data_IF_698314787806
#
_entry.id   IF_698314787806
#
_cell.length_a   1.000
_cell.length_b   1.000
_cell.length_c   1.000
_cell.angle_alpha   90.00
_cell.angle_beta   90.00
_cell.angle_gamma   90.00
#
_symmetry.space_group_name_H-M   'P 1'
#
loop_
_entity.id
_entity.type
_entity.pdbx_description
1 polymer ?
#
# COMPACT_ATOMS: atom_id res chain seq x y z
N UNK A 1 5.61 6.97 24.91
CA UNK A 1 6.34 7.43 23.85
C UNK A 1 5.30 7.86 22.71
N UNK A 2 5.49 8.73 21.88
CA UNK A 2 4.24 9.17 21.31
C UNK A 2 5.14 9.55 19.90
N UNK A 3 4.02 9.38 18.45
CA UNK A 3 4.72 9.12 17.03
C UNK A 3 4.81 10.70 17.22
N UNK A 4 5.15 11.37 15.97
CA UNK A 4 5.45 12.69 15.85
C UNK A 4 4.32 13.11 15.76
N UNK A 5 3.92 14.50 16.19
CA UNK A 5 2.69 15.16 15.90
C UNK A 5 1.74 15.03 14.81
N UNK A 6 3.02 15.05 13.44
CA UNK A 6 2.73 15.00 12.00
C UNK A 6 2.15 13.83 11.60
N UNK A 7 2.31 12.61 12.51
CA UNK A 7 2.12 11.73 12.08
C UNK A 7 0.84 10.79 12.07
N UNK A 8 0.30 9.90 10.98
CA UNK A 8 -1.02 9.70 11.40
C UNK A 8 -1.12 8.16 11.31
N UNK A 9 -0.81 7.10 12.46
CA UNK A 9 -1.30 5.91 11.77
C UNK A 9 -2.75 5.90 11.22
N UNK A 10 -2.91 4.67 10.01
CA UNK A 10 -4.50 4.47 9.44
C UNK A 10 -4.23 3.04 9.17
N UNK A 11 -5.27 2.48 9.30
CA UNK A 11 -5.88 1.14 8.92
C UNK A 11 -6.21 1.13 7.25
N UNK A 12 -6.20 0.44 6.42
CA UNK A 12 -6.50 -0.28 5.13
C UNK A 12 -7.86 -0.86 5.28
N UNK A 13 -8.59 -0.22 5.01
CA UNK A 13 -10.05 -1.71 4.97
C UNK A 13 -10.02 -2.28 3.74
N UNK A 14 -8.77 -2.27 3.21
CA UNK A 14 -8.06 -3.96 2.06
C UNK A 14 -8.61 -4.87 2.80
N UNK A 15 -7.43 -4.29 4.77
CA UNK A 15 -7.26 -5.71 5.07
C UNK A 15 -8.33 -6.92 5.52
N UNK A 16 -9.73 -5.89 5.19
CA UNK A 16 -11.14 -6.97 5.66
C UNK A 16 -11.87 -7.32 3.74
N UNK A 17 -10.80 -7.50 3.11
CA UNK A 17 -11.11 -7.69 1.54
C UNK A 17 -11.85 -9.28 1.99
N UNK A 18 -11.52 -10.48 2.71
CA UNK A 18 -12.07 -11.81 3.40
C UNK A 18 -13.54 -11.55 3.65
N UNK A 19 -13.58 -10.78 4.32
CA UNK A 19 -15.19 -10.39 4.96
C UNK A 19 -15.92 -9.45 4.13
N UNK A 20 -15.61 -8.69 3.33
CA UNK A 20 -15.90 -7.68 1.79
C UNK A 20 -17.02 -8.90 0.60
N UNK A 21 -16.09 -10.17 0.11
CA UNK A 21 -15.93 -11.50 -0.58
C UNK A 21 -17.26 -12.05 0.17
N UNK A 22 -17.16 -12.15 1.62
CA UNK A 22 -17.94 -13.18 2.20
C UNK A 22 -19.92 -12.61 2.10
N UNK A 23 -19.65 -11.07 2.26
CA UNK A 23 -20.70 -10.93 1.82
C UNK A 23 -21.70 -10.65 3.08
N UNK A 24 -21.62 -10.85 4.11
CA UNK A 24 -22.33 -11.18 5.24
C UNK A 24 -22.93 -10.14 5.69
N UNK A 25 -21.49 -8.79 5.44
CA UNK A 25 -22.20 -7.15 6.25
C UNK A 25 -21.85 -6.41 4.83
N UNK A 26 -22.21 -5.31 4.93
CA UNK A 26 -22.20 -4.33 3.66
C UNK A 26 -20.56 -3.62 4.14
N UNK A 27 -19.62 -3.22 3.06
CA UNK A 27 -18.68 -3.09 3.02
C UNK A 27 -18.34 -1.70 4.11
N UNK A 28 -19.07 -0.53 3.94
CA UNK A 28 -19.08 0.18 4.94
C UNK A 28 -19.44 0.18 6.28
N UNK A 29 -20.11 -0.94 6.74
CA UNK A 29 -20.43 -1.75 7.78
C UNK A 29 -19.28 -2.13 8.69
N UNK A 30 -18.37 -2.90 7.68
CA UNK A 30 -17.14 -3.44 8.50
C UNK A 30 -15.85 -2.48 7.83
N UNK A 31 -15.83 -1.16 7.39
CA UNK A 31 -15.05 -0.39 7.17
C UNK A 31 -15.25 0.27 9.04
N UNK A 32 -16.26 1.07 9.29
CA UNK A 32 -16.73 1.56 10.47
C UNK A 32 -16.13 0.95 11.57
N UNK A 33 -16.16 -0.20 11.54
CA UNK A 33 -16.03 -1.28 12.98
C UNK A 33 -14.56 -1.16 13.38
N UNK A 34 -13.50 -0.75 12.23
CA UNK A 34 -12.05 -0.37 12.67
C UNK A 34 -11.84 0.67 13.71
N UNK A 35 -12.91 1.75 13.22
CA UNK A 35 -12.69 2.72 14.54
C UNK A 35 -13.88 2.23 15.58
N UNK A 36 -15.28 1.92 15.57
CA UNK A 36 -16.35 2.21 16.43
C UNK A 36 -15.29 0.90 17.55
N UNK A 37 -14.29 0.04 17.45
CA UNK A 37 -13.76 -1.05 18.05
C UNK A 37 -12.58 -0.60 18.50
N UNK A 38 -12.16 1.18 17.69
CA UNK A 38 -10.87 1.63 18.24
C UNK A 38 -10.08 0.98 18.02
N UNK A 39 -9.56 0.28 16.98
CA UNK A 39 -8.23 -0.14 15.85
C UNK A 39 -7.94 0.46 15.27
N UNK A 40 -8.16 1.49 14.56
CA UNK A 40 -8.12 2.64 13.89
C UNK A 40 -8.91 4.02 14.13
N UNK A 41 -8.10 5.22 14.01
CA UNK A 41 -8.85 6.67 13.88
C UNK A 41 -9.11 7.22 12.89
N UNK A 42 -8.23 6.45 11.82
CA UNK A 42 -7.99 6.67 10.61
C UNK A 42 -8.14 5.98 9.30
N UNK A 43 -8.55 5.70 8.74
CA UNK A 43 -8.88 4.56 8.09
C UNK A 43 -8.84 4.82 6.54
N UNK A 44 -7.87 4.23 5.72
CA UNK A 44 -8.27 4.29 3.72
C UNK A 44 -9.09 3.03 3.46
N UNK A 45 -9.71 3.44 2.77
CA UNK A 45 -10.48 2.68 2.01
C UNK A 45 -10.46 2.19 0.45
N UNK A 46 -11.30 1.24 -0.08
CA UNK A 46 -11.19 1.31 -1.81
C UNK A 46 -12.42 1.34 -2.11
N UNK A 47 -12.41 2.25 -2.77
CA UNK A 47 -13.89 3.00 -3.09
C UNK A 47 -14.67 1.92 -4.05
N UNK A 48 -14.30 1.39 -4.82
CA UNK A 48 -14.67 0.11 -5.31
C UNK A 48 -15.36 -1.64 -4.63
N UNK A 49 -14.20 -1.26 -3.56
CA UNK A 49 -15.65 -1.87 -2.90
C UNK A 49 -16.41 -1.94 -1.54
N UNK A 50 -16.42 -0.03 -1.76
CA UNK A 50 -17.28 0.52 -0.40
C UNK A 50 -18.28 0.28 -0.58
N UNK A 51 -19.07 1.29 -1.64
CA UNK A 51 -20.30 1.16 -2.43
C UNK A 51 -20.85 0.79 -4.14
N UNK A 52 -22.10 0.41 -3.91
CA UNK A 52 -22.72 0.06 -5.09
C UNK A 52 -22.42 1.19 -6.20
N UNK A 53 -22.26 1.00 -7.35
CA UNK A 53 -22.64 2.32 -8.58
C UNK A 53 -21.40 2.70 -8.42
N UNK A 54 -20.17 1.99 -8.18
CA UNK A 54 -18.73 2.55 -8.91
C UNK A 54 -18.93 2.78 -10.40
N UNK A 55 -18.42 3.76 -10.55
CA UNK A 55 -17.34 4.77 -10.39
C UNK A 55 -17.76 5.93 -9.78
N UNK A 56 -19.13 6.27 -9.85
CA UNK A 56 -19.98 7.42 -9.59
C UNK A 56 -21.29 6.77 -8.43
N UNK A 57 -20.64 6.40 -6.84
CA UNK A 57 -21.23 6.10 -5.98
C UNK A 57 -22.18 7.27 -5.25
N UNK A 58 -23.65 7.05 -4.53
CA UNK A 58 -24.15 7.71 -4.21
C UNK A 58 -23.27 8.87 -3.31
N UNK A 59 -23.43 10.65 -3.79
CA UNK A 59 -22.77 11.00 -2.50
C UNK A 59 -23.43 11.21 -1.21
N UNK A 60 -24.71 10.33 -0.94
CA UNK A 60 -25.00 10.98 0.59
C UNK A 60 -24.84 9.60 1.07
N UNK A 61 -24.12 8.53 0.75
CA UNK A 61 -23.73 7.44 1.08
C UNK A 61 -22.49 7.90 1.72
N UNK A 62 -21.45 8.50 0.85
CA UNK A 62 -20.36 8.83 1.37
C UNK A 62 -20.59 9.94 2.38
N UNK A 63 -21.58 11.17 2.25
CA UNK A 63 -21.60 11.86 3.29
C UNK A 63 -22.26 10.96 4.93
N UNK A 64 -22.69 10.08 4.80
CA UNK A 64 -23.39 9.74 5.78
C UNK A 64 -22.68 8.59 6.69
N UNK A 65 -21.47 7.97 5.64
CA UNK A 65 -20.21 7.00 6.11
C UNK A 65 -19.29 7.93 6.77
N UNK A 66 -19.10 9.60 6.50
CA UNK A 66 -18.48 10.13 6.98
C UNK A 66 -18.88 10.68 8.38
N UNK A 67 -20.01 10.95 8.16
CA UNK A 67 -21.04 11.49 9.32
C UNK A 67 -20.98 10.31 10.42
N UNK A 68 -20.83 9.11 10.33
CA UNK A 68 -20.84 7.75 11.10
C UNK A 68 -19.44 8.02 11.72
N UNK A 69 -18.21 7.64 10.75
CA UNK A 69 -16.94 7.37 11.04
C UNK A 69 -16.82 9.03 12.56
N UNK A 70 -16.88 10.25 12.01
CA UNK A 70 -16.60 11.01 12.77
C UNK A 70 -17.45 11.09 14.20
N UNK A 71 -18.92 10.25 14.31
CA UNK A 71 -19.34 10.17 15.04
C UNK A 71 -18.62 9.02 16.34
N UNK A 72 -18.10 8.39 15.87
CA UNK A 72 -17.48 7.30 16.52
C UNK A 72 -15.50 7.77 16.52
N UNK A 73 -15.26 9.29 16.47
CA UNK A 73 -13.99 9.81 16.88
C UNK A 73 -13.32 9.47 15.89
N UNK A 74 -13.49 9.10 14.31
CA UNK A 74 -12.55 8.60 13.07
C UNK A 74 -12.91 9.62 11.83
N UNK A 75 -11.88 9.47 10.62
CA UNK A 75 -11.99 9.91 9.46
C UNK A 75 -11.89 8.97 8.77
N UNK A 76 -11.80 9.18 6.95
CA UNK A 76 -11.18 8.42 6.31
C UNK A 76 -10.08 9.51 5.90
N UNK A 77 -8.68 8.69 5.30
CA UNK A 77 -7.82 9.24 5.32
C UNK A 77 -7.36 9.19 3.90
N UNK A 78 -7.16 8.15 3.32
CA UNK A 78 -7.10 7.79 1.88
C UNK A 78 -8.23 7.15 1.04
N UNK A 79 -8.85 7.59 0.38
CA UNK A 79 -9.30 6.54 -1.13
C UNK A 79 -8.73 6.19 -2.42
N UNK A 80 -8.91 4.60 -1.85
CA UNK A 80 -8.48 3.87 -3.29
C UNK A 80 -9.29 4.13 -4.19
N UNK A 81 -8.27 4.66 -5.48
CA UNK A 81 -9.15 5.10 -6.92
C UNK A 81 -9.26 4.05 -7.54
N UNK A 82 -9.74 4.56 -9.03
CA UNK A 82 -8.69 3.42 -10.35
C UNK A 82 -9.10 4.07 -11.69
N UNK A 83 -8.59 4.23 -12.66
CA UNK A 83 -8.99 4.39 -14.13
C UNK A 83 -9.05 3.52 -14.49
N UNK A 84 -9.75 3.13 -15.06
CA UNK A 84 -9.90 1.96 -16.58
C UNK A 84 -9.39 2.40 -18.05
N UNK A 85 -8.48 1.88 -18.12
CA UNK A 85 -8.13 2.54 -19.51
C UNK A 85 -8.56 1.73 -20.98
N UNK A 86 -9.58 0.88 -20.66
CA UNK A 86 -10.24 0.53 -21.60
C UNK A 86 -11.55 0.49 -21.51
N UNK A 87 -12.20 0.64 -22.52
CA UNK A 87 -13.80 0.67 -22.79
C UNK A 87 -14.09 -0.17 -24.37
N UNK A 88 -14.76 -1.54 -23.86
CA UNK A 88 -15.19 -2.47 -25.41
C UNK A 88 -13.75 -2.52 -26.47
N UNK A 89 -12.96 -3.09 -25.55
CA UNK A 89 -11.82 -3.15 -26.49
C UNK A 89 -11.12 -2.71 -27.05
N UNK A 90 -11.18 -0.93 -26.98
CA UNK A 90 -10.30 -0.04 -27.26
C UNK A 90 -9.69 1.09 -25.82
N UNK A 91 -8.54 1.58 -25.48
CA UNK A 91 -8.40 2.26 -25.03
C UNK A 91 -8.91 3.78 -25.15
N UNK A 92 -9.05 4.14 -23.52
CA UNK A 92 -10.13 5.00 -23.04
C UNK A 92 -9.15 6.45 -23.79
N UNK A 93 -9.76 7.33 -24.10
CA UNK A 93 -9.28 8.83 -24.55
C UNK A 93 -8.80 9.38 -22.65
N UNK A 94 -7.65 10.61 -23.05
CA UNK A 94 -7.52 11.45 -21.35
C UNK A 94 -8.77 11.92 -21.14
N UNK A 95 -10.06 12.29 -21.95
CA UNK A 95 -11.54 13.13 -21.62
C UNK A 95 -11.94 11.80 -21.19
N UNK A 96 -12.04 10.32 -21.67
CA UNK A 96 -12.89 9.64 -20.86
C UNK A 96 -12.04 8.59 -19.75
N UNK A 97 -11.29 9.15 -19.31
CA UNK A 97 -10.02 8.36 -18.02
C UNK A 97 -10.88 9.65 -17.22
N UNK A 98 -10.52 10.77 -17.24
CA UNK A 98 -10.73 11.69 -16.81
C UNK A 98 -12.28 11.89 -16.15
N UNK A 99 -13.00 11.69 -16.83
CA UNK A 99 -14.66 11.57 -16.70
C UNK A 99 -14.76 10.55 -15.83
N UNK A 100 -14.06 9.18 -15.98
CA UNK A 100 -13.89 8.27 -15.41
C UNK A 100 -13.72 8.11 -13.77
N UNK A 101 -12.23 9.16 -13.75
CA UNK A 101 -11.71 9.54 -12.55
C UNK A 101 -12.50 10.62 -11.19
N UNK A 102 -13.19 11.59 -12.18
CA UNK A 102 -14.14 12.74 -11.79
C UNK A 102 -15.09 12.37 -10.66
N UNK A 103 -15.88 11.00 -10.97
CA UNK A 103 -16.81 10.96 -9.73
C UNK A 103 -16.38 10.27 -8.41
N UNK A 104 -15.09 9.56 -8.79
CA UNK A 104 -14.58 9.33 -7.94
C UNK A 104 -14.00 9.87 -6.91
N UNK A 105 -13.26 10.70 -7.27
CA UNK A 105 -12.80 12.16 -6.56
C UNK A 105 -13.62 12.91 -5.82
N UNK A 106 -15.20 13.05 -6.04
CA UNK A 106 -16.20 13.96 -5.65
C UNK A 106 -16.62 12.96 -4.42
N UNK A 107 -16.74 11.81 -4.66
CA UNK A 107 -16.71 10.62 -3.24
C UNK A 107 -15.99 10.82 -2.32
N UNK A 108 -14.94 10.73 -2.67
CA UNK A 108 -13.75 10.72 -2.29
C UNK A 108 -14.30 12.03 -1.00
N UNK A 109 -14.49 13.57 -1.70
CA UNK A 109 -14.21 14.02 -0.99
C UNK A 109 -15.55 14.21 -0.21
N UNK A 110 -16.95 14.03 -0.18
CA UNK A 110 -17.63 13.51 0.02
C UNK A 110 -18.14 13.02 1.88
N UNK A 111 -16.35 11.91 1.18
CA UNK A 111 -16.33 11.23 2.62
C UNK A 111 -15.27 11.60 3.16
N UNK A 112 -14.97 12.64 3.21
CA UNK A 112 -14.22 13.51 3.94
C UNK A 112 -13.00 13.14 4.17
N UNK A 113 -12.55 12.16 2.53
CA UNK A 113 -11.07 12.00 2.50
C UNK A 113 -9.72 12.84 2.58
N UNK A 114 -8.81 13.06 2.91
CA UNK A 114 -7.69 14.09 2.82
C UNK A 114 -6.94 13.79 1.32
N UNK A 115 -7.13 12.59 0.51
CA UNK A 115 -6.97 12.12 -0.46
C UNK A 115 -6.92 11.06 -1.19
N UNK A 116 -6.73 10.48 -2.66
CA UNK A 116 -7.08 9.75 -3.31
C UNK A 116 -5.64 8.75 -3.89
N UNK A 117 -5.66 8.12 -4.09
CA UNK A 117 -4.93 6.63 -4.61
C UNK A 117 -4.80 6.08 -6.02
N UNK A 118 -3.90 6.03 -6.95
CA UNK A 118 -3.58 5.65 -7.76
C UNK A 118 -2.22 4.82 -8.04
N UNK A 119 -1.88 3.84 -8.74
CA UNK A 119 -1.09 3.26 -9.24
C UNK A 119 -0.21 4.16 -9.49
N UNK A 120 1.39 4.26 -9.51
CA UNK A 120 2.59 5.31 -9.93
C UNK A 120 1.83 4.84 -11.42
N UNK A 121 2.25 6.55 -11.91
CA UNK A 121 1.87 6.27 -13.53
C UNK A 121 0.60 6.04 -13.97
N UNK A 122 -0.26 5.90 -12.77
CA UNK A 122 -1.70 5.40 -13.98
C UNK A 122 -2.31 6.71 -14.38
N UNK A 123 -2.31 8.20 -13.93
CA UNK A 123 -2.81 9.21 -13.95
C UNK A 123 -2.04 9.73 -15.04
N UNK A 124 -0.29 9.46 -15.19
CA UNK A 124 0.11 10.02 -16.50
C UNK A 124 0.00 11.03 -17.04
N UNK A 125 -0.89 11.50 -18.43
CA UNK A 125 -0.84 12.62 -18.57
C UNK A 125 -2.67 13.37 -18.14
N UNK A 126 -2.70 12.74 -17.00
CA UNK A 126 -3.91 13.60 -16.65
C UNK A 126 -3.67 14.53 -15.66
N UNK A 127 -2.04 14.24 -15.05
CA UNK A 127 -1.69 15.09 -13.71
C UNK A 127 -1.84 16.43 -13.42
N UNK A 128 -1.44 17.54 -14.64
CA UNK A 128 -1.66 18.60 -14.77
C UNK A 128 -3.02 18.69 -15.06
N UNK A 129 -3.98 18.02 -15.81
CA UNK A 129 -5.68 18.42 -15.62
C UNK A 129 -6.22 18.02 -14.27
N UNK A 130 -5.84 17.27 -13.46
CA UNK A 130 -6.38 16.80 -11.86
C UNK A 130 -6.08 17.74 -11.37
N UNK A 131 -4.96 18.51 -11.23
CA UNK A 131 -4.32 19.62 -10.24
C UNK A 131 -5.75 20.70 -9.67
N UNK A 132 -6.44 21.50 -10.72
CA UNK A 132 -7.53 22.41 -10.67
C UNK A 132 -8.43 21.53 -10.00
N UNK A 133 -9.19 20.83 -10.44
CA UNK A 133 -9.85 19.49 -9.16
C UNK A 133 -9.58 19.03 -8.34
N UNK A 134 -8.60 18.83 -7.53
CA UNK A 134 -7.87 18.53 -6.82
C UNK A 134 -8.12 19.69 -5.55
N UNK A 135 -7.22 21.07 -6.04
CA UNK A 135 -7.32 22.12 -5.41
C UNK A 135 -8.79 22.61 -5.05
N UNK A 136 -9.91 22.04 -5.96
CA UNK A 136 -11.22 22.65 -5.47
C UNK A 136 -11.96 21.52 -4.38
N UNK A 137 -11.75 20.27 -4.50
CA UNK A 137 -11.99 19.36 -3.86
C UNK A 137 -11.03 19.12 -2.07
N UNK A 138 -10.15 20.25 -2.55
CA UNK A 138 -9.55 20.15 -1.07
C UNK A 138 -8.64 18.76 -1.34
N UNK A 139 -8.51 17.82 -2.12
CA UNK A 139 -7.96 16.37 -2.27
C UNK A 139 -6.14 16.62 -2.14
N UNK A 140 -5.80 15.60 -1.77
CA UNK A 140 -4.26 15.18 -2.37
C UNK A 140 -4.11 14.01 -3.39
N UNK A 141 -3.80 14.15 -4.47
CA UNK A 141 -3.86 12.83 -5.44
C UNK A 141 -2.16 11.73 -4.92
N UNK A 142 -2.27 10.81 -4.32
CA UNK A 142 -1.59 9.95 -4.10
C UNK A 142 -0.71 8.73 -5.33
N UNK A 143 0.12 8.73 -5.71
CA UNK A 143 0.40 7.97 -6.80
C UNK A 143 1.72 7.24 -6.02
N UNK A 144 1.07 5.77 -5.48
CA UNK A 144 1.94 4.59 -5.19
C UNK A 144 2.31 3.77 -5.81
N UNK A 145 3.83 3.53 -5.25
CA UNK A 145 4.60 2.89 -5.97
C UNK A 145 4.80 1.80 -5.18
N UNK A 146 5.13 0.83 -5.32
CA UNK A 146 4.87 -0.47 -4.42
C UNK A 146 5.97 -1.86 -5.27
N UNK A 147 6.39 -2.99 -4.51
CA UNK A 147 7.12 -3.99 -4.75
C UNK A 147 8.24 -3.47 -6.03
N UNK A 148 8.41 -3.36 -7.44
CA UNK A 148 9.77 -3.03 -8.30
C UNK A 148 9.97 -1.43 -8.52
N UNK A 149 8.36 -1.30 -8.26
CA UNK A 149 8.43 -0.03 -8.94
C UNK A 149 9.27 1.44 -8.22
N UNK A 150 10.72 0.91 -8.48
CA UNK A 150 11.52 2.34 -7.86
C UNK A 150 11.93 3.26 -8.62
N UNK A 151 12.40 4.07 -8.42
CA UNK A 151 12.92 5.02 -9.39
C UNK A 151 13.80 5.04 -10.23
N UNK A 152 14.42 3.81 -10.40
CA UNK A 152 15.37 3.67 -11.23
C UNK A 152 14.35 2.66 -12.53
N UNK A 153 13.14 1.73 -11.85
CA UNK A 153 12.34 1.18 -12.97
C UNK A 153 10.78 1.63 -13.52
N UNK A 154 10.85 3.18 -13.19
CA UNK A 154 9.84 3.68 -13.30
C UNK A 154 10.28 5.70 -13.78
N UNK A 155 11.77 5.67 -14.22
CA UNK A 155 11.89 7.32 -14.34
C UNK A 155 10.82 8.07 -14.68
N UNK A 156 10.29 7.74 -15.94
CA UNK A 156 9.52 8.80 -16.08
C UNK A 156 8.29 8.93 -15.52
N UNK A 157 7.89 8.35 -14.39
CA UNK A 157 6.57 8.36 -13.51
C UNK A 157 7.22 9.35 -12.12
N UNK A 158 7.89 8.84 -11.95
CA UNK A 158 8.94 9.79 -10.65
C UNK A 158 9.35 11.27 -11.56
N UNK A 159 10.19 11.39 -12.34
CA UNK A 159 10.22 12.48 -13.07
C UNK A 159 9.13 13.84 -13.26
N UNK A 160 8.08 12.93 -13.65
CA UNK A 160 6.91 13.58 -13.76
C UNK A 160 6.24 14.58 -12.80
N UNK A 161 6.08 14.14 -11.63
CA UNK A 161 5.87 13.95 -10.34
C UNK A 161 6.64 14.94 -9.98
N UNK A 162 8.05 15.15 -10.10
CA UNK A 162 8.86 16.24 -9.45
C UNK A 162 8.91 16.90 -10.48
N UNK A 163 8.83 17.35 -11.41
CA UNK A 163 8.62 18.47 -12.65
C UNK A 163 7.44 18.89 -12.15
N UNK A 164 6.25 18.26 -12.37
CA UNK A 164 5.11 18.98 -11.38
C UNK A 164 4.88 20.14 -10.27
N UNK A 165 5.73 19.53 -9.49
CA UNK A 165 5.81 20.16 -8.39
C UNK A 165 4.51 20.87 -7.26
N UNK A 166 3.53 19.55 -7.85
CA UNK A 166 2.21 20.27 -7.08
C UNK A 166 2.33 19.61 -5.74
N UNK A 167 1.64 20.33 -4.67
CA UNK A 167 1.59 20.30 -3.22
C UNK A 167 0.17 19.17 -3.38
N UNK A 168 -0.70 19.34 -4.34
CA UNK A 168 -2.04 18.73 -4.32
C UNK A 168 -1.83 16.57 -5.77
N UNK A 169 -0.27 16.78 -5.70
CA UNK A 169 0.23 15.47 -6.25
C UNK A 169 1.80 15.20 -5.49
N UNK A 170 1.37 13.58 -4.76
CA UNK A 170 2.33 13.57 -3.71
C UNK A 170 2.69 12.06 -3.68
N UNK A 171 3.74 11.41 -3.29
CA UNK A 171 3.97 9.89 -3.58
C UNK A 171 3.19 9.09 -2.55
N UNK A 172 3.24 7.85 -2.36
CA UNK A 172 2.68 6.87 -1.60
C UNK A 172 3.30 5.89 -1.91
N UNK A 173 4.65 6.16 -0.65
CA UNK A 173 5.40 4.40 -0.99
C UNK A 173 4.78 3.35 -0.32
N UNK A 174 4.64 1.94 -0.67
CA UNK A 174 4.46 0.61 0.09
C UNK A 174 5.99 -0.06 0.37
N UNK A 175 6.28 0.14 1.64
CA UNK A 175 7.21 -0.42 1.95
C UNK A 175 7.57 -2.14 1.36
N UNK A 176 6.26 -2.90 0.66
CA UNK A 176 6.40 -4.18 -0.05
C UNK A 176 8.30 -3.94 -0.85
N UNK A 177 8.55 -2.34 -1.22
CA UNK A 177 9.68 -2.49 -1.64
C UNK A 177 10.86 -2.76 -1.30
N UNK A 178 10.78 -2.82 0.44
CA UNK A 178 11.94 -2.58 1.00
C UNK A 178 12.39 -3.65 1.93
N UNK A 179 11.55 -5.15 1.51
CA UNK A 179 11.76 -6.21 2.26
C UNK A 179 12.71 -6.88 2.03
N UNK A 180 13.51 -7.01 3.48
CA UNK A 180 14.63 -8.13 3.33
C UNK A 180 14.94 -9.43 3.41
N UNK A 181 13.52 -10.07 3.67
CA UNK A 181 13.17 -11.18 3.18
C UNK A 181 12.10 -11.33 2.75
N UNK A 182 11.53 -12.93 2.52
CA UNK A 182 10.69 -13.18 1.87
C UNK A 182 9.45 -13.59 3.05
N UNK A 183 8.08 -13.12 3.37
CA UNK A 183 7.14 -13.87 4.62
C UNK A 183 7.28 -15.36 4.88
N UNK A 184 7.54 -15.83 6.21
CA UNK A 184 7.68 -17.18 6.29
C UNK A 184 6.51 -17.85 5.76
N UNK A 185 5.31 -17.54 5.98
CA UNK A 185 4.14 -18.19 5.52
C UNK A 185 4.07 -18.27 4.09
N UNK A 186 4.41 -17.33 3.56
CA UNK A 186 4.67 -17.27 1.84
C UNK A 186 5.74 -18.70 1.55
N UNK A 187 6.69 -18.45 1.73
CA UNK A 187 7.92 -19.42 1.68
C UNK A 187 6.81 -20.66 1.85
N UNK A 188 6.56 -21.54 3.14
CA UNK A 188 5.89 -22.56 3.35
C UNK A 188 4.69 -23.28 2.24
N UNK A 189 3.74 -21.74 2.10
CA UNK A 189 2.64 -22.37 0.75
C UNK A 189 3.61 -22.62 -0.16
N UNK A 190 4.02 -21.77 -0.55
CA UNK A 190 5.01 -22.57 -1.80
C UNK A 190 6.09 -23.45 -1.38
N UNK A 191 6.41 -24.40 -0.42
CA UNK A 191 7.02 -25.55 -0.18
C UNK A 191 6.15 -26.63 -0.22
N UNK A 192 4.81 -26.06 0.73
CA UNK A 192 3.08 -26.92 0.52
C UNK A 192 2.96 -27.49 -0.42
N UNK A 193 3.07 -26.66 -1.64
CA UNK A 193 2.51 -26.44 -2.98
C UNK A 193 3.49 -26.97 -4.38
N UNK A 194 4.75 -27.58 -3.81
CA UNK A 194 5.34 -28.40 -4.39
C UNK A 194 6.43 -27.30 -5.30
N UNK A 195 6.69 -26.73 -5.12
CA UNK A 195 7.68 -25.39 -5.49
C UNK A 195 9.47 -26.06 -5.25
N UNK A 196 10.06 -26.55 -6.41
CA UNK A 196 11.58 -26.92 -5.84
C UNK A 196 12.30 -26.67 -4.75
N UNK A 197 12.70 -27.67 -3.77
CA UNK A 197 13.40 -27.45 -2.53
C UNK A 197 14.38 -26.65 -2.79
N UNK A 198 15.10 -26.74 -4.00
CA UNK A 198 16.80 -25.73 -3.92
C UNK A 198 15.89 -24.57 -4.55
N UNK A 199 15.00 -23.77 -5.06
CA UNK A 199 14.79 -23.10 -5.21
C UNK A 199 14.40 -22.44 -3.69
N UNK A 200 13.19 -22.92 -2.98
CA UNK A 200 12.78 -22.37 -2.15
C UNK A 200 13.80 -22.12 -1.15
N UNK A 201 15.43 -23.33 -0.74
CA UNK A 201 16.21 -22.22 -0.12
C UNK A 201 17.06 -21.04 -0.68
N UNK A 202 16.72 -20.99 -2.18
CA UNK A 202 17.26 -19.68 -2.75
C UNK A 202 16.56 -18.30 -2.02
N UNK A 203 15.15 -18.46 -2.19
CA UNK A 203 14.41 -17.80 -1.82
C UNK A 203 14.33 -17.12 -0.60
N UNK A 204 14.91 -18.58 0.57
CA UNK A 204 15.09 -17.92 2.09
C UNK A 204 16.05 -17.66 2.44
N UNK A 205 17.29 -17.67 1.76
CA UNK A 205 18.51 -16.95 2.44
C UNK A 205 18.82 -16.18 1.40
N UNK A 206 18.85 -15.80 0.13
CA UNK A 206 19.42 -15.08 -0.61
C UNK A 206 18.18 -14.52 -1.61
N UNK A 207 17.09 -13.85 -0.85
CA UNK A 207 15.83 -13.41 -1.74
C UNK A 207 16.82 -11.67 -2.37
N UNK A 208 17.23 -11.31 -2.03
CA UNK A 208 17.89 -9.90 -2.44
C UNK A 208 19.42 -10.34 -3.73
N UNK A 209 19.65 -11.22 -3.03
CA UNK A 209 20.81 -11.69 -4.69
C UNK A 209 19.70 -12.44 -5.87
N UNK A 210 20.61 -11.07 -7.06
CA UNK A 210 19.61 -10.66 -8.22
C UNK A 210 19.90 -12.33 -8.99
N UNK A 211 21.04 -12.97 -8.76
CA UNK A 211 20.71 -14.62 -9.06
C UNK A 211 19.31 -15.58 -8.65
N UNK A 212 18.84 -15.14 -7.66
CA UNK A 212 17.71 -15.61 -7.19
C UNK A 212 16.14 -15.43 -7.86
N UNK A 213 16.62 -14.06 -8.44
CA UNK A 213 15.41 -13.51 -9.22
C UNK A 213 15.54 -14.19 -10.57
N UNK A 214 16.82 -14.73 -11.18
CA UNK A 214 16.90 -15.10 -12.56
C UNK A 214 16.67 -16.72 -12.41
N UNK A 215 16.54 -17.40 -11.35
CA UNK A 215 16.10 -18.24 -10.70
C UNK A 215 14.65 -18.74 -10.54
N UNK A 216 14.24 -17.65 -10.21
CA UNK A 216 12.79 -17.70 -10.08
C UNK A 216 12.19 -17.37 -11.38
N UNK A 217 12.65 -16.61 -12.51
CA UNK A 217 12.06 -16.26 -13.76
C UNK A 217 12.40 -17.53 -14.47
N UNK A 218 13.30 -18.35 -14.68
CA UNK A 218 14.37 -19.36 -15.01
C UNK A 218 12.92 -20.42 -14.86
N UNK A 219 12.63 -20.69 -13.31
CA UNK A 219 11.74 -21.85 -13.08
C UNK A 219 10.25 -21.64 -13.42
N UNK A 220 9.53 -20.19 -14.02
CA UNK A 220 7.90 -19.61 -14.75
C UNK A 220 8.37 -20.30 -15.40
N UNK A 221 9.26 -19.86 -16.53
CA UNK A 221 9.49 -20.03 -18.51
C UNK A 221 9.63 -21.28 -18.35
N UNK A 222 10.83 -21.83 -17.61
CA UNK A 222 10.35 -23.67 -17.47
C UNK A 222 9.26 -24.07 -17.24
N UNK A 223 8.37 -23.56 -16.84
CA UNK A 223 6.88 -24.49 -16.69
C UNK A 223 7.38 -25.10 -15.53
N UNK A 224 8.41 -25.13 -14.40
CA UNK A 224 8.58 -25.81 -13.19
C UNK A 224 7.59 -25.54 -11.94
N UNK A 225 6.68 -24.49 -12.15
CA UNK A 225 6.32 -23.59 -11.02
C UNK A 225 4.82 -24.34 -11.19
N UNK A 226 4.71 -25.53 -9.41
CA UNK A 226 2.95 -26.12 -9.76
C UNK A 226 1.69 -25.33 -9.55
N UNK A 227 0.86 -25.71 -10.56
CA UNK A 227 -0.60 -24.87 -10.97
C UNK A 227 -0.90 -24.77 -10.09
N UNK A 228 -1.23 -25.53 -8.41
CA UNK A 228 -2.18 -24.79 -7.31
C UNK A 228 -1.21 -23.67 -6.78
N UNK A 229 0.09 -23.62 -6.85
CA UNK A 229 0.94 -21.79 -6.21
C UNK A 229 1.33 -21.23 -7.58
N UNK A 230 0.86 -21.18 -8.74
CA UNK A 230 1.37 -20.79 -9.96
C UNK A 230 1.04 -19.20 -10.19
N UNK A 231 -0.05 -18.81 -9.56
CA UNK A 231 -0.76 -17.26 -9.02
C UNK A 231 0.16 -16.74 -8.06
N UNK A 232 0.27 -17.82 -6.99
CA UNK A 232 0.95 -17.23 -5.62
C UNK A 232 2.34 -16.92 -6.02
N UNK A 233 2.76 -17.62 -6.57
CA UNK A 233 4.42 -17.76 -7.36
C UNK A 233 4.83 -16.21 -7.75
N UNK A 234 3.73 -15.67 -8.63
CA UNK A 234 3.26 -14.36 -9.10
C UNK A 234 3.58 -13.17 -8.32
N UNK A 235 3.94 -13.39 -7.05
CA UNK A 235 4.30 -12.46 -6.09
C UNK A 235 5.51 -12.01 -6.28
N UNK A 236 6.32 -12.99 -6.09
CA UNK A 236 7.54 -12.42 -6.74
C UNK A 236 8.15 -12.17 -7.26
N UNK A 237 7.36 -11.73 -8.43
CA UNK A 237 7.39 -10.65 -9.47
C UNK A 237 6.87 -9.50 -9.45
N UNK A 238 5.73 -9.12 -8.89
CA UNK A 238 4.97 -8.05 -8.77
C UNK A 238 4.94 -7.58 -7.28
N UNK A 239 4.78 -8.06 -6.67
CA UNK A 239 4.44 -7.22 -4.94
C UNK A 239 5.96 -7.45 -4.23
N UNK A 240 6.93 -8.16 -4.13
CA UNK A 240 8.06 -8.03 -3.29
C UNK A 240 9.20 -7.58 -3.92
N UNK A 241 9.56 -6.31 -3.54
CA UNK A 241 10.69 -5.44 -3.83
C UNK A 241 11.80 -5.88 -3.28
N UNK A 242 13.06 -5.31 -3.34
CA UNK A 242 14.06 -5.67 -3.16
C UNK A 242 15.32 -4.54 -3.15
N UNK A 243 14.43 -3.05 -2.89
CA UNK A 243 15.34 -2.11 -2.57
C UNK A 243 15.56 -1.51 -1.52
N UNK A 244 16.67 -0.78 -1.31
CA UNK A 244 16.86 -0.29 0.32
C UNK A 244 16.03 1.16 0.17
N UNK A 245 16.00 1.47 1.34
CA UNK A 245 15.92 3.18 1.63
C UNK A 245 16.40 4.32 1.05
N UNK A 246 17.73 3.63 1.00
CA UNK A 246 18.74 4.83 0.70
C UNK A 246 18.10 5.08 -1.30
N UNK A 247 18.20 4.27 -1.44
CA UNK A 247 17.27 4.14 -3.44
C UNK A 247 16.49 5.08 -3.44
N UNK A 248 15.61 5.35 -2.64
CA UNK A 248 14.20 5.91 -2.25
C UNK A 248 14.79 7.60 -1.75
N UNK A 249 15.92 7.39 -1.12
CA UNK A 249 16.49 8.98 -0.56
C UNK A 249 16.05 10.32 -1.42
N UNK A 250 16.51 10.21 -2.36
CA UNK A 250 16.04 11.42 -3.63
C UNK A 250 14.87 11.70 -4.18
N UNK A 251 13.45 10.73 -3.79
CA UNK A 251 12.07 10.96 -3.46
C UNK A 251 11.19 11.42 -2.46
N UNK A 252 12.21 11.06 -1.36
CA UNK A 252 11.46 11.28 0.31
C UNK A 252 10.69 12.57 0.16
N UNK A 253 11.11 13.85 -0.54
CA UNK A 253 10.85 15.10 -0.24
C UNK A 253 9.22 15.08 -0.91
N UNK A 254 9.11 14.03 -1.87
CA UNK A 254 7.60 14.23 -2.78
C UNK A 254 6.76 13.03 -1.59
N UNK A 255 7.02 12.49 -0.53
CA UNK A 255 6.59 11.62 -0.24
C UNK A 255 5.11 11.96 0.94
N UNK A 256 3.85 11.66 0.59
CA UNK A 256 3.03 12.38 1.46
C UNK A 256 2.16 11.30 2.00
N UNK A 257 2.22 9.95 1.82
CA UNK A 257 1.50 8.60 2.59
C UNK A 257 2.76 7.51 2.65
N UNK A 258 2.25 6.78 3.35
CA UNK A 258 3.39 5.44 3.38
C UNK A 258 2.60 4.04 3.55
N UNK A 259 2.41 2.86 2.70
CA UNK A 259 2.04 1.84 3.21
C UNK A 259 2.91 0.94 3.86
N UNK A 260 2.22 0.86 5.34
CA UNK A 260 3.04 0.20 6.34
C UNK A 260 2.90 -1.46 5.74
N UNK A 261 3.29 -2.15 4.49
CA UNK A 261 2.93 -2.96 3.82
C UNK A 261 3.28 -4.40 4.92
N UNK A 262 2.07 -5.38 5.01
CA UNK A 262 2.75 -6.44 5.70
C UNK A 262 2.42 -7.68 5.27
N UNK A 263 2.86 -9.37 5.81
CA UNK A 263 1.74 -10.33 5.10
C UNK A 263 1.70 -11.37 6.41
N UNK A 264 2.99 -11.42 7.00
CA UNK A 264 2.50 -12.22 8.22
C UNK A 264 2.68 -11.43 9.38
N UNK A 265 2.86 -11.55 11.01
CA UNK A 265 3.62 -11.12 11.48
C UNK A 265 4.66 -12.15 12.14
N UNK A 266 5.22 -12.85 11.65
CA UNK A 266 6.76 -13.97 12.25
C UNK A 266 7.90 -12.46 11.22
N UNK A 267 8.85 -12.00 12.39
CA UNK A 267 9.66 -11.25 12.45
C UNK A 267 11.06 -11.20 12.58
N UNK A 268 11.13 -13.10 12.02
CA UNK A 268 12.44 -13.94 12.03
C UNK A 268 12.98 -12.58 11.22
N UNK A 269 14.66 -12.88 11.52
CA UNK A 269 15.58 -12.02 10.34
C UNK A 269 15.24 -10.33 10.58
N UNK A 270 14.24 -10.22 11.77
CA UNK A 270 13.73 -8.20 11.35
C UNK A 270 12.87 -8.37 10.28
N UNK A 271 12.21 -9.39 9.69
CA UNK A 271 11.51 -9.04 7.74
C UNK A 271 10.54 -7.88 7.85
N UNK A 272 9.58 -8.06 9.63
CA UNK A 272 8.83 -7.32 9.27
C UNK A 272 9.74 -5.79 9.88
N UNK A 273 9.61 -5.73 10.84
CA UNK A 273 10.01 -4.78 12.05
C UNK A 273 11.32 -4.12 11.26
N UNK A 274 12.29 -4.38 10.41
CA UNK A 274 13.38 -3.84 9.78
C UNK A 274 12.64 -2.95 8.51
N UNK A 275 11.94 -3.03 8.01
CA UNK A 275 11.11 -2.21 7.09
C UNK A 275 10.73 -0.35 7.31
N UNK A 276 9.94 -1.07 8.44
CA UNK A 276 9.37 -0.01 9.28
C UNK A 276 10.18 0.99 9.81
N UNK A 277 11.05 0.13 10.58
CA UNK A 277 12.61 0.89 11.55
C UNK A 277 12.93 1.83 10.19
N UNK A 278 13.40 1.65 9.19
CA UNK A 278 14.68 1.81 8.29
C UNK A 278 13.55 3.46 7.43
N UNK A 279 12.60 3.25 7.22
CA UNK A 279 11.47 3.70 6.54
C UNK A 279 11.34 5.36 7.48
N UNK A 280 10.87 4.85 9.03
CA UNK A 280 11.07 5.88 10.07
C UNK A 280 11.45 6.65 10.68
N UNK A 281 13.10 5.99 10.28
CA UNK A 281 14.17 7.12 10.85
C UNK A 281 14.42 7.81 8.81
N UNK A 282 14.18 7.45 7.97
CA UNK A 282 14.35 8.24 6.66
C UNK A 282 13.30 9.23 6.92
N UNK A 283 12.09 8.83 7.43
CA UNK A 283 10.74 9.65 7.23
C UNK A 283 10.93 10.96 7.95
N UNK A 284 11.80 10.65 9.55
CA UNK A 284 11.81 11.63 10.26
C UNK A 284 13.29 12.54 9.72
N UNK A 285 14.38 12.29 9.12
CA UNK A 285 15.02 13.47 8.10
C UNK A 285 14.62 13.86 7.20
N UNK A 286 13.60 13.75 6.53
CA UNK A 286 12.75 14.56 5.50
C UNK A 286 11.83 15.40 5.58
N UNK A 287 11.41 15.07 7.14
CA UNK A 287 10.49 15.88 7.78
C UNK A 287 9.30 15.77 7.46
N UNK A 288 9.10 14.51 6.91
CA UNK A 288 7.77 14.12 6.39
C UNK A 288 6.45 14.11 7.73
N UNK A 289 5.25 14.60 6.81
CA UNK A 289 3.78 14.90 7.40
C UNK A 289 2.62 14.01 6.74
N UNK A 290 2.00 13.18 7.30
CA UNK A 290 1.09 12.54 6.09
C UNK A 290 0.97 10.65 7.19
N UNK A 291 0.04 10.31 6.15
CA UNK A 291 -0.87 9.26 7.27
C UNK A 291 0.81 7.60 6.75
N UNK A 292 0.93 6.54 7.13
CA UNK A 292 1.18 5.36 7.33
C UNK A 292 0.25 4.15 7.68
N UNK A 293 -0.27 3.75 7.32
CA UNK A 293 -1.29 2.98 6.53
C UNK A 293 -0.89 1.44 6.62
N UNK A 294 -1.53 1.05 8.01
CA UNK A 294 -1.66 -0.39 7.98
C UNK A 294 -2.03 -1.33 6.76
N UNK A 295 -1.17 -2.15 5.73
CA UNK A 295 -1.97 -2.96 4.51
C UNK A 295 -1.57 -4.51 4.82
N UNK A 296 -2.61 -5.30 5.25
CA UNK A 296 -2.21 -6.86 5.12
C UNK A 296 -2.62 -7.20 3.51
N UNK A 297 -1.14 -7.74 3.14
CA UNK A 297 -1.29 -8.73 2.02
C UNK A 297 -1.57 -10.62 2.23
N UNK A 298 -1.43 -10.69 3.43
CA UNK A 298 -1.38 -12.60 3.63
C UNK A 298 -2.90 -12.56 3.30
N UNK A 299 -3.74 -12.27 3.37
CA UNK A 299 -5.09 -12.73 3.06
C UNK A 299 -5.02 -14.01 1.63
N UNK A 300 -4.32 -13.55 1.00
CA UNK A 300 -4.26 -14.27 -0.35
C UNK A 300 -4.12 -15.77 0.10
N UNK A 301 -3.37 -15.90 0.93
CA UNK A 301 -3.04 -17.76 1.63
C UNK A 301 -3.35 -18.02 2.97
N UNK A 302 -3.39 -16.92 3.73
CA UNK A 302 -3.85 -16.84 5.23
C UNK A 302 -5.38 -16.52 5.72
N UNK A 303 -5.55 -17.32 6.42
CA UNK A 303 -7.33 -17.44 6.77
C UNK A 303 -7.41 -16.71 8.32
N UNK A 304 -6.13 -15.96 8.73
CA UNK A 304 -6.08 -15.06 10.17
C UNK A 304 -7.23 -14.12 9.99
N UNK A 305 -7.63 -13.81 11.08
CA UNK A 305 -8.62 -13.08 11.37
C UNK A 305 -8.17 -11.62 10.71
N UNK A 306 -8.46 -10.81 10.30
CA UNK A 306 -8.27 -9.83 9.54
C UNK A 306 -8.05 -8.81 11.12
N UNK A 307 -8.98 -8.11 11.55
CA UNK A 307 -8.94 -7.12 12.65
C UNK A 307 -8.28 -8.18 13.50
N UNK A 308 -7.58 -8.98 14.33
CA UNK A 308 -6.63 -9.23 14.78
C UNK A 308 -5.57 -9.45 14.26
N UNK A 309 -5.14 -9.33 13.18
CA UNK A 309 -3.95 -9.10 12.43
C UNK A 309 -3.73 -7.76 12.03
N UNK A 310 -4.17 -6.62 11.79
CA UNK A 310 -4.38 -5.19 11.44
C UNK A 310 -4.26 -4.74 12.97
N UNK A 311 -4.64 -5.30 14.37
CA UNK A 311 -4.56 -4.58 15.42
C UNK A 311 -3.18 -5.10 15.86
N UNK A 312 -2.39 -5.77 15.77
CA UNK A 312 -1.39 -6.63 16.10
C UNK A 312 -0.50 -5.42 15.28
N UNK A 313 -0.36 -5.42 13.82
CA UNK A 313 0.38 -4.95 13.00
C UNK A 313 0.26 -3.26 13.53
N UNK A 314 -0.46 -2.97 13.65
CA UNK A 314 -0.37 -1.75 14.29
C UNK A 314 0.37 -0.96 15.56
N UNK A 315 -0.08 -1.64 16.45
CA UNK A 315 0.78 -1.89 17.70
C UNK A 315 2.12 -1.94 17.44
N UNK A 316 2.61 -2.97 16.67
CA UNK A 316 4.47 -3.23 16.14
C UNK A 316 4.67 -1.87 15.57
N UNK A 317 4.16 -1.41 14.33
CA UNK A 317 4.45 -0.44 13.99
C UNK A 317 4.62 0.91 14.90
N UNK A 318 3.43 1.03 15.81
CA UNK A 318 2.98 1.94 16.94
C UNK A 318 4.44 2.05 17.60
N UNK A 319 4.74 1.10 18.25
CA UNK A 319 6.09 1.09 18.61
C UNK A 319 7.78 1.33 18.43
N UNK A 320 7.92 0.73 17.07
CA UNK A 320 8.96 1.03 16.28
C UNK A 320 9.04 2.35 15.93
N UNK A 321 7.82 3.40 15.26
CA UNK A 321 7.83 4.54 15.23
C UNK A 321 7.65 5.46 16.02
N UNK A 322 7.32 5.37 17.13
CA UNK A 322 7.38 6.04 18.63
C UNK A 322 9.42 6.20 19.16
N UNK A 323 9.84 5.11 18.88
CA UNK A 323 11.34 5.08 19.09
C UNK A 323 11.98 5.87 18.32
N UNK A 324 12.80 7.18 19.42
CA UNK A 324 14.01 7.79 18.99
C UNK A 324 14.70 6.66 19.09
N UNK A 325 15.58 6.82 17.67
CA UNK A 325 16.89 6.24 16.84
C UNK A 325 17.56 5.62 18.61
N UNK A 326 17.80 4.79 19.13
CA UNK A 326 18.60 3.80 19.31
C UNK A 326 19.87 3.93 18.80
N UNK A 327 21.17 4.86 18.57
CA UNK A 327 22.13 4.71 17.93
C UNK A 327 22.59 3.75 17.27
N UNK A 328 22.54 3.38 16.04
CA UNK A 328 23.07 2.30 15.31
C UNK A 328 24.48 2.04 16.02
N UNK A 329 24.22 0.70 16.39
CA UNK A 329 26.07 -0.12 16.92
C UNK A 329 26.69 -0.17 15.86
N UNK A 330 27.49 0.60 15.15
CA UNK A 330 28.55 0.18 14.41
C UNK A 330 29.07 -1.43 15.08
N UNK A 331 28.53 -2.29 14.00
CA UNK A 331 29.08 -3.64 13.51
C UNK A 331 30.93 -3.46 13.86
N UNK A 332 31.50 -3.25 14.72
CA UNK A 332 32.65 -3.06 14.55
C UNK A 332 33.77 -3.63 14.06
N UNK A 333 34.71 -2.97 13.04
CA UNK A 333 35.54 -3.83 12.66
C UNK A 333 36.16 -4.93 13.77
N UNK A 334 36.15 -5.71 13.08
CA UNK A 334 37.14 -7.49 13.32
C UNK A 334 37.80 -7.80 12.21
#
# INVERSE_FOLDING_TARGET
MNLPDAWTLSASAFNLTPEVIRAERPAPDLAATLVEQGIASAIEIELGQMWRGFPDPPADDARAFRDRLSAAGGRVSIVGASIDDWIRGRRRTDDERFAFLQPQLRAAAAAGATGVRLPIGQAGTLLERLVPLLDDLDLVLFEEAQGHETPAARPEAYDRLAQLGSPRVRLLIDISMLMPALPVTYLERLEGGGVEPALIARLRDGWRDPATNDAALEALRGGRVPGPVHTLFMNLLVRFGRSSVDELAPVLPLVGGIHLKFWDLDDADARVSQPIHDIGAALRRSGFRGTLCSEWGGQEWLDDDPWEMTSRHLAVAGALLSDRAAPVRDAGAH
#
